data_IF_117601332535
#
_entry.id   IF_117601332535
#
_cell.length_a   1.000
_cell.length_b   1.000
_cell.length_c   1.000
_cell.angle_alpha   90.00
_cell.angle_beta   90.00
_cell.angle_gamma   90.00
#
_symmetry.space_group_name_H-M   'P 1'
#
loop_
_entity.id
_entity.type
_entity.pdbx_description
1 polymer ?
#
# COMPACT_ATOMS: atom_id res chain seq x y z
N UNK A 1 27.92 18.58 -31.99
CA UNK A 1 27.14 18.15 -30.85
C UNK A 1 26.05 16.50 -31.16
N UNK A 2 26.34 15.63 -30.40
CA UNK A 2 24.57 14.89 -30.76
C UNK A 2 23.49 15.08 -30.16
N UNK A 3 22.46 15.16 -31.24
CA UNK A 3 21.02 15.65 -30.89
C UNK A 3 20.53 14.40 -29.63
N UNK A 4 20.07 14.95 -28.60
CA UNK A 4 19.64 13.95 -27.50
C UNK A 4 18.33 13.79 -27.69
N UNK A 5 18.03 12.42 -28.09
CA UNK A 5 16.92 11.70 -28.23
C UNK A 5 15.47 12.16 -27.51
N UNK A 6 14.69 12.25 -27.89
CA UNK A 6 13.40 12.25 -26.99
C UNK A 6 13.58 11.38 -25.68
N UNK A 7 13.99 9.79 -26.18
CA UNK A 7 13.22 8.78 -25.12
C UNK A 7 14.86 9.09 -24.00
N UNK A 8 16.11 9.78 -24.68
CA UNK A 8 17.21 10.15 -23.60
C UNK A 8 16.33 11.04 -22.56
N UNK A 9 16.13 12.28 -22.85
CA UNK A 9 15.94 13.34 -22.74
C UNK A 9 14.67 12.97 -21.30
N UNK A 10 13.47 12.12 -21.79
CA UNK A 10 12.99 11.09 -21.03
C UNK A 10 13.48 10.68 -19.74
N UNK A 11 14.25 10.14 -20.44
CA UNK A 11 15.07 9.14 -18.81
C UNK A 11 15.99 10.01 -17.80
N UNK A 12 16.84 10.90 -18.98
CA UNK A 12 17.18 11.99 -17.58
C UNK A 12 16.31 12.90 -16.48
N UNK A 13 14.85 13.49 -17.17
CA UNK A 13 13.95 14.02 -16.33
C UNK A 13 13.84 12.51 -15.20
N UNK A 14 13.24 11.70 -15.87
CA UNK A 14 12.67 10.80 -15.01
C UNK A 14 13.54 10.36 -13.35
N UNK A 15 14.99 10.02 -14.08
CA UNK A 15 16.24 9.92 -13.08
C UNK A 15 16.07 11.60 -12.05
N UNK A 16 16.36 11.98 -12.93
CA UNK A 16 16.21 13.68 -11.70
C UNK A 16 14.98 13.71 -10.75
N UNK A 17 14.11 13.73 -11.06
CA UNK A 17 12.77 13.88 -10.50
C UNK A 17 12.89 12.44 -9.72
N UNK A 18 13.06 11.31 -9.79
CA UNK A 18 13.60 9.85 -9.23
C UNK A 18 14.25 10.66 -7.53
N UNK A 19 15.04 10.98 -8.09
CA UNK A 19 16.26 11.65 -6.76
C UNK A 19 16.03 12.42 -6.27
N UNK A 20 15.11 13.69 -6.96
CA UNK A 20 14.59 14.68 -6.14
C UNK A 20 13.87 14.17 -4.59
N UNK A 21 12.73 13.58 -5.65
CA UNK A 21 12.32 12.73 -4.75
C UNK A 21 12.65 11.89 -3.84
N UNK A 22 13.27 10.85 -3.46
CA UNK A 22 14.00 10.67 -3.14
C UNK A 22 14.82 10.94 -2.01
N UNK A 23 15.62 12.07 -2.03
CA UNK A 23 15.73 12.89 -1.34
C UNK A 23 14.91 13.96 -0.44
N UNK A 24 13.90 14.43 -0.95
CA UNK A 24 12.64 15.36 0.08
C UNK A 24 12.36 13.75 0.83
N UNK A 25 11.92 13.20 0.28
CA UNK A 25 11.43 12.00 1.23
C UNK A 25 12.29 11.49 2.25
N UNK A 26 13.37 11.18 2.05
CA UNK A 26 14.45 11.51 2.98
C UNK A 26 14.26 12.21 4.24
N UNK A 27 14.45 13.20 3.86
CA UNK A 27 14.55 15.00 4.66
C UNK A 27 12.72 14.72 5.72
N UNK A 28 11.74 14.36 5.14
CA UNK A 28 10.52 14.48 5.75
C UNK A 28 10.25 13.04 6.29
N UNK A 29 10.90 12.21 6.25
CA UNK A 29 10.09 10.80 6.49
C UNK A 29 11.59 9.82 7.30
N UNK A 30 12.55 10.14 7.16
CA UNK A 30 13.80 9.67 7.33
C UNK A 30 14.18 8.93 6.40
N UNK A 31 15.75 8.52 6.35
CA UNK A 31 15.95 7.49 4.91
C UNK A 31 16.26 6.58 5.31
N UNK A 32 15.92 6.04 7.06
CA UNK A 32 15.61 4.47 6.76
C UNK A 32 14.64 3.67 6.70
N UNK A 33 13.63 4.49 5.71
CA UNK A 33 11.90 4.64 5.76
C UNK A 33 12.08 3.40 4.88
N UNK A 34 11.43 1.78 5.18
CA UNK A 34 11.29 1.30 4.19
C UNK A 34 11.33 1.39 2.96
N UNK A 35 11.99 0.73 2.02
CA UNK A 35 11.76 0.74 0.32
C UNK A 35 12.38 2.20 -0.30
N UNK A 36 12.44 3.42 0.48
CA UNK A 36 12.87 4.31 -0.49
C UNK A 36 13.90 4.46 -1.07
N UNK A 37 14.78 3.47 -1.10
CA UNK A 37 16.14 3.27 -1.76
C UNK A 37 15.61 3.00 -3.37
N UNK A 38 14.57 2.18 -3.77
CA UNK A 38 13.67 2.13 -4.97
C UNK A 38 14.16 3.72 -6.13
N UNK A 39 14.03 4.44 -4.91
CA UNK A 39 13.76 5.49 -5.63
C UNK A 39 15.68 6.42 -6.60
N UNK A 40 16.24 6.24 -5.15
CA UNK A 40 17.35 5.96 -5.95
C UNK A 40 18.24 4.54 -6.67
N UNK A 41 17.36 3.77 -6.51
CA UNK A 41 17.83 2.77 -7.42
C UNK A 41 17.56 2.69 -8.48
N UNK A 42 16.23 3.44 -8.90
CA UNK A 42 15.40 3.97 -10.28
C UNK A 42 16.26 5.39 -11.06
N UNK A 43 16.86 5.90 -9.86
CA UNK A 43 17.86 7.31 -10.51
C UNK A 43 18.96 6.65 -11.11
N UNK A 44 19.92 5.75 -10.69
CA UNK A 44 20.82 5.60 -10.92
C UNK A 44 20.60 4.24 -12.25
N UNK A 45 19.90 3.82 -12.30
CA UNK A 45 19.42 3.14 -13.35
C UNK A 45 19.22 3.83 -14.52
N UNK A 46 18.29 5.14 -14.54
CA UNK A 46 18.19 6.35 -15.63
C UNK A 46 19.40 7.04 -15.79
N UNK A 47 19.98 7.23 -15.01
CA UNK A 47 21.71 7.57 -15.17
C UNK A 47 22.29 7.10 -15.76
N UNK A 48 22.45 5.66 -15.57
CA UNK A 48 23.51 4.71 -16.28
C UNK A 48 22.95 4.81 -17.89
N UNK A 49 21.43 4.15 -17.89
CA UNK A 49 20.95 3.91 -19.50
C UNK A 49 21.07 5.57 -19.91
N UNK A 50 21.01 7.24 -19.61
CA UNK A 50 21.42 8.47 -20.47
C UNK A 50 22.70 8.19 -20.85
N UNK A 51 23.87 7.85 -20.13
CA UNK A 51 25.47 7.75 -19.44
C UNK A 51 25.85 6.57 -21.19
N UNK A 52 25.10 5.68 -21.09
CA UNK A 52 25.39 3.94 -22.13
C UNK A 52 25.23 5.01 -23.35
N UNK A 53 23.83 5.26 -23.64
CA UNK A 53 23.17 5.66 -24.64
C UNK A 53 24.17 6.82 -25.45
N UNK A 54 24.59 7.72 -24.58
CA UNK A 54 25.71 8.89 -25.15
C UNK A 54 26.91 8.76 -25.12
N UNK A 55 27.38 8.13 -24.60
CA UNK A 55 29.32 7.08 -24.35
C UNK A 55 29.33 6.24 -24.35
N UNK A 56 28.63 4.68 -24.51
CA UNK A 56 28.82 3.51 -24.79
C UNK A 56 28.72 3.35 -26.24
N UNK A 57 27.46 3.00 -26.78
CA UNK A 57 26.45 3.00 -27.54
C UNK A 57 27.30 3.28 -29.13
N UNK A 58 27.37 4.54 -29.07
CA UNK A 58 27.97 5.48 -30.65
C UNK A 58 29.45 4.35 -30.42
N UNK A 59 30.37 3.89 -29.76
CA UNK A 59 31.61 3.17 -29.77
C UNK A 59 31.40 1.75 -30.00
N UNK A 60 30.52 0.96 -30.39
CA UNK A 60 29.80 -0.04 -30.59
C UNK A 60 30.10 -0.77 -32.13
N UNK A 61 30.61 -1.10 -32.44
CA UNK A 61 31.08 -1.41 -34.20
C UNK A 61 30.15 -2.28 -34.61
N UNK A 62 29.89 -1.65 -36.11
CA UNK A 62 28.81 -2.38 -36.66
C UNK A 62 29.61 -3.85 -36.88
N UNK A 63 28.74 -4.97 -36.43
CA UNK A 63 28.74 -6.43 -36.90
C UNK A 63 27.95 -7.41 -36.09
N UNK A 64 28.49 -8.34 -35.78
CA UNK A 64 28.08 -9.26 -35.08
C UNK A 64 27.95 -8.93 -33.69
N UNK A 65 28.44 -8.32 -32.85
CA UNK A 65 28.23 -7.67 -31.72
C UNK A 65 27.20 -6.92 -31.82
N UNK A 66 27.01 -5.65 -32.89
CA UNK A 66 26.05 -5.23 -32.29
C UNK A 66 24.55 -5.91 -32.95
N UNK A 67 24.76 -7.08 -33.83
CA UNK A 67 22.95 -7.56 -33.64
C UNK A 67 22.62 -7.89 -32.45
N UNK A 68 23.87 -8.38 -31.42
CA UNK A 68 24.07 -9.57 -30.72
C UNK A 68 22.74 -8.12 -29.45
N UNK A 69 23.61 -7.39 -29.25
CA UNK A 69 23.58 -5.83 -28.68
C UNK A 69 21.72 -5.52 -28.77
N UNK A 70 21.65 -5.22 -30.23
CA UNK A 70 20.39 -4.84 -30.74
C UNK A 70 19.21 -5.66 -29.83
N UNK A 71 19.47 -7.26 -30.00
CA UNK A 71 18.68 -8.38 -29.86
C UNK A 71 18.19 -7.98 -28.17
N UNK A 72 19.35 -8.35 -27.54
CA UNK A 72 19.11 -8.21 -26.10
C UNK A 72 18.80 -6.74 -25.35
N UNK A 73 18.85 -5.81 -26.20
CA UNK A 73 18.43 -4.40 -26.02
C UNK A 73 16.71 -4.42 -26.52
N UNK A 74 16.32 -5.02 -27.19
CA UNK A 74 15.18 -5.22 -27.40
C UNK A 74 14.12 -6.50 -26.27
N UNK A 75 14.86 -7.55 -25.94
CA UNK A 75 14.01 -8.19 -24.96
C UNK A 75 14.25 -7.46 -23.64
N UNK A 76 15.11 -6.64 -23.48
CA UNK A 76 15.23 -6.00 -22.14
C UNK A 76 13.80 -5.19 -22.17
N UNK A 77 13.89 -4.03 -23.27
CA UNK A 77 13.25 -3.27 -23.41
C UNK A 77 11.53 -3.93 -23.04
N UNK A 78 11.10 -4.98 -24.06
CA UNK A 78 9.85 -5.99 -24.19
C UNK A 78 9.52 -6.26 -22.60
N UNK A 79 10.12 -6.76 -21.74
CA UNK A 79 10.55 -6.96 -20.26
C UNK A 79 9.75 -6.25 -19.28
N UNK A 80 10.97 -4.83 -20.09
CA UNK A 80 10.57 -3.70 -18.83
C UNK A 80 9.07 -2.97 -19.37
N UNK A 81 8.66 -3.22 -20.47
CA UNK A 81 7.26 -2.61 -20.94
C UNK A 81 6.09 -3.43 -20.80
N UNK A 82 6.39 -5.08 -20.31
CA UNK A 82 5.74 -5.53 -19.64
C UNK A 82 5.26 -5.55 -18.17
N UNK A 83 6.27 -5.42 -17.68
CA UNK A 83 6.63 -5.19 -15.94
C UNK A 83 6.30 -3.84 -15.90
N UNK A 84 5.88 -2.62 -16.64
CA UNK A 84 5.11 -1.54 -16.24
C UNK A 84 3.77 -1.63 -16.55
N UNK A 85 3.58 -2.29 -17.83
CA UNK A 85 2.13 -2.80 -18.05
C UNK A 85 1.33 -3.26 -16.85
N UNK A 86 1.89 -4.32 -16.09
CA UNK A 86 1.45 -4.97 -15.16
C UNK A 86 1.43 -4.19 -13.92
N UNK A 87 2.32 -3.58 -13.58
CA UNK A 87 2.34 -2.60 -12.34
C UNK A 87 1.20 -1.55 -12.81
N UNK A 88 1.24 -0.73 -13.85
CA UNK A 88 -0.11 -0.05 -14.64
C UNK A 88 -1.52 -0.28 -14.38
N UNK A 89 -1.26 -1.48 -14.09
CA UNK A 89 -3.46 -2.30 -14.38
C UNK A 89 -3.16 -2.51 -12.87
N UNK A 90 -1.81 -2.49 -11.74
CA UNK A 90 -2.13 -2.96 -10.87
C UNK A 90 -2.57 -1.61 -9.97
N UNK A 91 -2.02 -0.16 -10.17
CA UNK A 91 -2.11 0.41 -9.89
C UNK A 91 -3.29 1.10 -10.04
N UNK A 92 -4.09 1.01 -11.68
CA UNK A 92 -5.36 1.10 -11.59
C UNK A 92 -6.59 0.13 -10.50
N UNK A 93 -6.30 -0.86 -10.27
CA UNK A 93 -6.69 -1.47 -9.78
C UNK A 93 -6.82 -0.99 -8.13
N UNK A 94 -5.92 -0.88 -7.15
CA UNK A 94 -5.60 0.32 -6.31
C UNK A 94 -6.55 1.37 -6.35
N UNK A 95 -6.02 2.54 -7.18
CA UNK A 95 -6.73 3.65 -7.53
C UNK A 95 -8.33 3.44 -7.27
N UNK A 96 -8.79 2.46 -8.27
CA UNK A 96 -10.57 2.63 -8.58
C UNK A 96 -10.67 1.53 -6.91
N UNK A 97 -10.57 1.13 -6.29
CA UNK A 97 -10.38 0.46 -5.01
C UNK A 97 -10.61 1.74 -4.01
N UNK A 98 -9.79 2.81 -4.04
CA UNK A 98 -9.54 3.69 -3.52
C UNK A 98 -10.76 4.35 -3.49
N UNK A 99 -11.19 5.15 -4.83
CA UNK A 99 -12.02 5.66 -4.73
C UNK A 99 -13.75 5.27 -4.47
N UNK A 100 -13.71 4.00 -4.47
CA UNK A 100 -15.06 3.27 -4.12
C UNK A 100 -14.98 3.08 -2.88
N UNK A 101 -13.82 2.89 -1.97
CA UNK A 101 -14.20 3.17 -0.67
C UNK A 101 -14.09 4.42 0.17
N UNK A 102 -13.91 5.82 -0.59
CA UNK A 102 -14.64 7.18 -0.61
C UNK A 102 -15.69 7.23 -0.29
N UNK A 103 -16.81 6.83 -1.24
CA UNK A 103 -17.93 6.41 -1.22
C UNK A 103 -18.55 5.51 -0.61
N UNK A 104 -18.18 5.21 0.72
CA UNK A 104 -18.99 4.03 1.31
C UNK A 104 -19.34 4.59 2.55
N UNK A 105 -19.62 5.80 2.74
CA UNK A 105 -20.17 6.39 3.60
C UNK A 105 -21.28 6.60 3.75
N UNK A 106 -22.15 5.86 4.30
CA UNK A 106 -23.66 5.52 3.94
C UNK A 106 -24.02 4.17 3.81
N UNK A 107 -23.25 3.57 3.99
CA UNK A 107 -23.35 1.92 3.81
C UNK A 107 -23.69 1.09 5.02
N UNK A 108 -24.43 0.48 5.95
CA UNK A 108 -24.60 -0.27 7.07
C UNK A 108 -23.60 -0.92 7.04
N UNK A 109 -23.05 -1.10 8.59
CA UNK A 109 -22.28 -3.30 8.34
C UNK A 109 -22.67 -3.13 10.14
N UNK A 110 -22.57 -4.53 10.04
CA UNK A 110 -22.54 -4.86 11.42
C UNK A 110 -21.58 -5.42 12.29
N UNK A 111 -20.13 -5.51 11.68
CA UNK A 111 -18.50 -5.12 11.78
C UNK A 111 -18.01 -4.06 11.13
N UNK A 112 -17.38 -4.01 11.93
CA UNK A 112 -15.92 -2.51 11.43
C UNK A 112 -14.57 -3.01 12.06
N UNK A 113 -13.76 -3.62 11.09
CA UNK A 113 -12.21 -3.58 11.20
C UNK A 113 -11.90 -2.75 10.61
N UNK A 114 -10.83 -2.01 11.69
CA UNK A 114 -9.69 -0.69 11.84
C UNK A 114 -9.22 -1.57 11.57
N UNK A 115 -7.82 -1.46 10.55
CA UNK A 115 -6.52 -2.00 10.43
C UNK A 115 -5.43 -1.03 10.96
N UNK A 116 -4.55 -2.13 11.94
CA UNK A 116 -3.22 -1.38 12.47
C UNK A 116 -2.45 -0.38 11.50
N UNK A 117 -1.66 0.34 11.83
CA UNK A 117 -0.25 1.25 11.01
C UNK A 117 0.30 1.59 12.39
N UNK A 118 1.78 2.22 11.76
CA UNK A 118 2.35 3.03 13.06
C UNK A 118 1.78 3.68 14.21
N UNK A 119 2.26 3.17 14.83
CA UNK A 119 2.19 4.07 16.40
C UNK A 119 3.62 4.06 16.73
N UNK A 120 3.67 5.71 17.82
CA UNK A 120 4.90 6.14 17.84
C UNK A 120 4.70 6.31 19.48
N UNK A 121 5.48 5.46 19.81
CA UNK A 121 5.36 5.20 21.35
C UNK A 121 3.89 4.91 22.15
N UNK A 122 3.14 6.03 22.13
CA UNK A 122 1.70 5.76 22.88
C UNK A 122 0.69 6.27 22.04
N UNK A 123 0.82 7.43 21.27
CA UNK A 123 0.37 8.15 19.88
C UNK A 123 0.03 7.36 18.42
N UNK A 124 -0.74 7.87 18.00
CA UNK A 124 -0.88 6.99 16.73
C UNK A 124 -0.22 8.04 15.79
N UNK A 125 0.11 7.45 14.71
CA UNK A 125 0.97 8.10 13.66
C UNK A 125 0.11 8.32 12.64
N UNK A 126 0.38 9.47 11.86
CA UNK A 126 -0.26 9.98 10.99
C UNK A 126 -1.31 9.09 10.38
N UNK A 127 -0.82 8.11 9.94
CA UNK A 127 -1.89 6.98 8.78
C UNK A 127 -2.65 6.17 9.77
N UNK A 128 -2.21 6.05 11.03
CA UNK A 128 -3.38 5.59 11.77
C UNK A 128 -4.23 6.38 12.92
N UNK A 129 -3.96 7.74 12.84
CA UNK A 129 -4.75 8.51 12.86
C UNK A 129 -5.94 8.99 12.09
N UNK A 130 -5.23 8.93 10.72
CA UNK A 130 -6.43 9.17 9.60
C UNK A 130 -7.40 7.81 9.65
N UNK A 131 -6.89 7.00 9.70
CA UNK A 131 -7.85 5.29 9.95
C UNK A 131 -8.84 5.61 11.20
N UNK A 132 -8.66 5.55 12.17
CA UNK A 132 -8.84 6.30 13.61
C UNK A 132 -10.15 7.25 13.16
N UNK A 133 -10.02 8.45 12.67
CA UNK A 133 -11.33 9.19 12.21
C UNK A 133 -11.95 8.71 11.58
N UNK A 134 -11.64 8.13 9.83
CA UNK A 134 -12.51 7.57 9.10
C UNK A 134 -13.51 6.26 9.83
N UNK A 135 -12.99 6.07 10.98
CA UNK A 135 -13.51 4.98 11.45
C UNK A 135 -14.87 5.40 12.69
N UNK A 136 -14.57 6.77 13.30
CA UNK A 136 -15.28 7.48 13.73
C UNK A 136 -16.29 7.96 13.32
N UNK A 137 -15.83 8.03 11.92
CA UNK A 137 -16.92 9.04 11.06
C UNK A 137 -18.11 7.50 10.58
N UNK A 138 -17.38 7.12 10.13
CA UNK A 138 -18.02 5.78 9.74
C UNK A 138 -18.83 5.34 10.84
N UNK A 139 -18.58 5.19 12.16
CA UNK A 139 -19.32 4.56 13.33
C UNK A 139 -20.27 5.38 14.01
N UNK A 140 -20.33 6.87 13.26
CA UNK A 140 -21.71 7.79 13.60
C UNK A 140 -22.79 7.39 13.11
N UNK A 141 -22.57 7.09 11.86
CA UNK A 141 -23.65 6.19 11.24
C UNK A 141 -24.14 4.42 11.07
N UNK A 142 -23.46 3.99 12.08
CA UNK A 142 -23.45 2.63 12.34
C UNK A 142 -23.25 2.44 14.13
N UNK A 143 -24.37 3.11 14.78
CA UNK A 143 -24.03 3.16 16.62
C UNK A 143 -23.89 1.56 16.16
N UNK A 144 -24.57 1.09 15.60
CA UNK A 144 -25.50 -0.85 16.47
C UNK A 144 -23.89 -1.68 16.23
N UNK A 145 -23.02 -1.04 15.29
CA UNK A 145 -21.89 -1.80 14.87
C UNK A 145 -20.74 -2.22 15.88
N UNK A 146 -20.46 -3.30 15.83
CA UNK A 146 -19.24 -4.33 16.54
C UNK A 146 -17.81 -3.59 15.70
N UNK A 147 -17.29 -2.89 16.73
CA UNK A 147 -15.64 -2.56 16.38
C UNK A 147 -14.74 -3.53 16.65
N UNK A 148 -13.61 -4.06 15.55
CA UNK A 148 -12.61 -4.93 15.62
C UNK A 148 -11.31 -4.00 15.66
N UNK A 149 -10.52 -3.94 16.43
CA UNK A 149 -9.62 -2.76 16.29
C UNK A 149 -8.38 -4.02 16.35
N UNK A 150 -7.29 -3.83 15.38
CA UNK A 150 -6.42 -4.62 14.85
C UNK A 150 -5.10 -4.45 15.02
N UNK A 151 -4.24 -5.45 14.98
CA UNK A 151 -2.59 -4.68 15.14
C UNK A 151 -2.06 -4.84 16.51
N UNK A 152 -0.81 -5.40 16.54
CA UNK A 152 -0.30 -5.87 17.51
C UNK A 152 0.83 -4.53 17.93
N UNK A 153 1.65 -5.37 19.00
CA UNK A 153 3.12 -4.09 19.33
C UNK A 153 4.08 -4.14 18.48
N UNK A 154 4.22 -2.70 17.37
CA UNK A 154 5.62 -2.53 17.03
C UNK A 154 6.79 -2.62 17.76
N UNK A 155 7.48 -2.23 17.28
CA UNK A 155 9.25 -2.42 17.70
C UNK A 155 8.96 -0.83 18.28
N UNK A 156 9.51 -0.76 19.71
CA UNK A 156 9.94 -0.11 20.27
C UNK A 156 8.52 0.86 20.68
N UNK A 157 7.90 0.43 20.61
CA UNK A 157 6.21 1.50 20.50
C UNK A 157 6.13 0.84 22.52
N UNK A 158 4.80 1.57 22.87
CA UNK A 158 4.27 1.51 24.59
C UNK A 158 2.92 0.64 24.22
N UNK A 159 2.41 0.74 23.59
CA UNK A 159 1.32 0.06 23.51
C UNK A 159 1.18 -0.60 22.14
N UNK A 160 -0.35 -1.33 22.15
CA UNK A 160 -0.69 -2.35 20.61
C UNK A 160 -1.07 -1.42 19.49
N UNK A 161 -0.78 -1.37 18.49
CA UNK A 161 -1.52 -0.93 17.25
C UNK A 161 -3.45 -1.08 18.15
N UNK A 162 -3.81 -1.63 18.30
CA UNK A 162 -5.27 -2.42 18.19
C UNK A 162 -6.01 -1.20 20.35
N UNK A 163 -4.73 -1.48 21.24
CA UNK A 163 -4.74 -0.59 22.19
C UNK A 163 -5.22 0.80 21.78
N UNK A 164 -4.10 1.60 20.96
CA UNK A 164 -4.29 3.00 20.55
C UNK A 164 -5.11 2.89 19.82
N UNK A 165 -5.73 2.27 18.47
CA UNK A 165 -7.40 2.13 17.95
C UNK A 165 -7.89 2.84 19.32
N UNK A 166 -8.62 1.55 19.74
CA UNK A 166 -9.69 1.60 20.82
C UNK A 166 -9.14 2.62 21.79
N UNK A 167 -8.44 3.10 22.30
CA UNK A 167 -8.37 4.37 23.32
C UNK A 167 -8.71 5.29 22.14
N UNK A 168 -8.24 5.92 21.50
CA UNK A 168 -8.49 7.05 20.56
C UNK A 168 -9.87 6.65 20.24
N UNK A 169 -10.76 5.62 19.86
CA UNK A 169 -11.83 5.53 19.74
C UNK A 169 -13.20 6.29 20.79
N UNK A 170 -12.64 5.51 22.10
CA UNK A 170 -13.12 5.43 23.44
C UNK A 170 -13.06 6.93 23.68
N UNK A 171 -11.88 7.97 23.37
CA UNK A 171 -12.38 9.24 23.49
C UNK A 171 -12.57 10.13 22.48
N UNK A 172 -12.97 10.03 21.31
CA UNK A 172 -13.67 10.61 20.18
C UNK A 172 -15.52 10.18 20.78
N UNK A 173 -15.65 9.19 21.91
CA UNK A 173 -17.11 9.00 22.70
C UNK A 173 -17.20 7.52 22.15
N UNK A 174 -17.17 6.54 21.09
CA UNK A 174 -17.32 5.38 20.96
C UNK A 174 -17.36 4.78 22.65
N UNK A 175 -18.42 3.72 22.55
CA UNK A 175 -18.37 3.11 23.38
C UNK A 175 -17.82 1.68 23.87
N UNK A 176 -16.44 2.23 24.52
CA UNK A 176 -15.57 0.82 24.47
C UNK A 176 -15.96 -0.57 24.30
N UNK A 177 -17.55 -0.30 24.75
CA UNK A 177 -17.76 -2.09 25.17
C UNK A 177 -18.30 -2.88 24.01
N UNK A 178 -18.30 -2.19 22.71
CA UNK A 178 -18.34 -1.82 21.28
C UNK A 178 -16.71 -2.69 20.65
N UNK A 179 -15.82 -2.22 21.31
CA UNK A 179 -14.76 -2.21 20.58
C UNK A 179 -13.99 -3.70 21.17
N UNK A 180 -13.82 -4.61 20.24
CA UNK A 180 -12.62 -6.03 20.84
C UNK A 180 -11.51 -5.17 20.06
N UNK A 181 -10.12 -6.18 20.52
CA UNK A 181 -9.31 -5.69 20.51
C UNK A 181 -8.12 -6.90 19.83
N UNK A 182 -7.97 -7.08 18.36
CA UNK A 182 -6.85 -7.82 17.96
C UNK A 182 -5.47 -7.33 18.28
N UNK A 183 -4.67 -7.80 19.27
CA UNK A 183 -3.42 -7.65 19.85
C UNK A 183 -1.99 -8.78 19.28
N UNK A 184 -2.40 -9.32 18.70
CA UNK A 184 -1.48 -10.83 18.29
C UNK A 184 -0.67 -10.23 16.78
N UNK A 185 -1.35 -9.90 15.83
CA UNK A 185 -0.92 -9.57 14.23
C UNK A 185 0.64 -9.11 14.34
N UNK A 186 1.50 -9.42 13.21
CA UNK A 186 2.64 -8.79 12.96
C UNK A 186 1.93 -8.47 11.36
N UNK A 187 1.57 -8.46 11.33
CA UNK A 187 0.89 -8.28 9.49
C UNK A 187 -0.37 -8.30 9.22
N UNK A 188 -0.23 -7.84 7.88
CA UNK A 188 -1.79 -7.54 7.19
C UNK A 188 -2.91 -8.68 7.09
N UNK A 189 -1.95 -9.90 6.82
CA UNK A 189 -2.43 -11.30 6.85
C UNK A 189 -2.96 -12.15 8.11
N UNK A 190 -2.01 -11.32 8.72
CA UNK A 190 -2.81 -11.64 10.52
C UNK A 190 -3.60 -10.93 11.10
N UNK A 191 -3.53 -9.72 10.63
CA UNK A 191 -5.05 -8.43 11.21
C UNK A 191 -6.31 -9.63 10.65
N UNK A 192 -6.33 -9.92 9.34
CA UNK A 192 -7.18 -10.57 8.96
C UNK A 192 -7.86 -12.17 9.29
N UNK A 193 -6.17 -12.27 9.48
CA UNK A 193 -6.70 -14.31 10.44
C UNK A 193 -7.26 -14.19 11.59
N UNK A 194 -6.83 -13.38 12.57
CA UNK A 194 -7.13 -12.94 13.49
C UNK A 194 -8.63 -12.56 14.01
N UNK A 195 -8.87 -11.53 13.41
CA UNK A 195 -10.07 -10.73 13.39
C UNK A 195 -11.05 -11.55 12.88
N UNK A 196 -10.93 -12.29 11.97
CA UNK A 196 -11.94 -13.39 11.68
C UNK A 196 -12.69 -14.39 12.69
N UNK A 197 -11.96 -13.85 13.93
CA UNK A 197 -12.30 -15.27 15.02
C UNK A 197 -12.94 -14.40 15.97
N UNK A 198 -13.12 -13.02 15.77
CA UNK A 198 -13.58 -12.14 16.50
C UNK A 198 -14.63 -11.56 15.85
N UNK A 199 -15.26 -12.10 14.76
CA UNK A 199 -16.40 -11.43 14.18
C UNK A 199 -17.74 -12.08 14.40
N UNK A 200 -18.47 -11.63 14.88
CA UNK A 200 -20.09 -12.12 15.20
C UNK A 200 -20.42 -12.85 13.71
N UNK A 201 -20.83 -14.29 14.65
CA UNK A 201 -21.35 -15.50 13.77
C UNK A 201 -22.48 -15.06 12.70
N UNK A 202 -23.26 -13.79 13.04
CA UNK A 202 -24.36 -13.33 12.10
C UNK A 202 -24.35 -12.31 11.75
N UNK A 203 -23.00 -11.42 11.64
CA UNK A 203 -22.40 -10.76 11.47
C UNK A 203 -22.44 -10.73 8.92
N UNK A 204 -23.02 -10.34 8.28
CA UNK A 204 -23.33 -9.74 6.80
C UNK A 204 -22.23 -9.12 6.23
N UNK A 205 -22.31 -7.90 6.98
CA UNK A 205 -21.80 -6.95 6.23
C UNK A 205 -20.31 -5.86 7.07
N UNK A 206 -19.50 -6.33 6.36
CA UNK A 206 -18.41 -6.12 7.32
C UNK A 206 -17.33 -5.28 6.70
N UNK A 207 -17.41 -3.96 7.19
CA UNK A 207 -16.74 -2.77 6.89
C UNK A 207 -15.06 -2.62 7.00
N UNK A 208 -14.26 -2.61 6.10
CA UNK A 208 -13.05 -2.65 6.46
C UNK A 208 -12.27 -1.09 6.26
N UNK A 209 -11.83 -0.03 7.45
CA UNK A 209 -11.07 0.95 7.23
C UNK A 209 -9.82 0.67 7.62
N UNK A 210 -9.11 1.50 6.16
CA UNK A 210 -7.67 1.42 6.12
C UNK A 210 -7.46 2.32 5.35
N UNK A 211 -6.22 2.92 4.93
CA UNK A 211 -5.35 3.67 3.85
C UNK A 211 -5.84 3.87 2.75
N UNK A 212 -6.49 4.81 2.14
CA UNK A 212 -6.54 4.78 0.45
C UNK A 212 -5.95 3.57 -0.27
N UNK A 213 -4.43 3.77 -0.21
CA UNK A 213 -3.61 3.18 -1.02
C UNK A 213 -3.52 1.48 -0.93
N UNK A 214 -4.01 1.13 0.63
CA UNK A 214 -3.84 -0.13 0.95
C UNK A 214 -5.29 -0.49 0.51
N UNK A 215 -6.75 0.15 0.42
CA UNK A 215 -7.65 -0.37 0.05
C UNK A 215 -7.72 -1.54 -0.77
N UNK A 216 -6.99 -2.30 -1.85
CA UNK A 216 -7.49 -3.22 -2.96
C UNK A 216 -6.40 -4.42 -2.16
N UNK A 217 -5.55 -4.30 -2.02
CA UNK A 217 -4.90 -5.08 -0.61
C UNK A 217 -5.65 -6.16 0.37
N UNK A 218 -5.68 -5.05 1.22
CA UNK A 218 -6.95 -5.06 2.55
C UNK A 218 -8.13 -6.10 2.20
N UNK A 219 -8.64 -5.72 1.05
CA UNK A 219 -10.16 -6.40 0.16
C UNK A 219 -9.78 -7.84 -0.13
N UNK A 220 -8.46 -7.94 -0.98
CA UNK A 220 -8.53 -9.23 -1.49
C UNK A 220 -7.63 -10.50 -0.22
N UNK A 221 -7.39 -9.78 0.80
CA UNK A 221 -6.87 -10.31 2.27
C UNK A 221 -7.94 -10.61 2.84
N UNK A 222 -9.21 -9.13 3.18
CA UNK A 222 -10.29 -9.98 3.88
C UNK A 222 -11.45 -10.96 2.47
N UNK A 223 -11.33 -11.12 1.57
CA UNK A 223 -12.22 -11.91 0.80
C UNK A 223 -11.63 -13.63 1.17
N UNK A 224 -10.12 -13.42 1.04
CA UNK A 224 -9.31 -14.71 1.49
C UNK A 224 -9.76 -15.25 2.65
N UNK A 225 -9.54 -14.34 3.57
CA UNK A 225 -9.91 -15.09 5.06
C UNK A 225 -11.83 -15.37 5.42
N UNK A 226 -12.14 -14.41 4.91
CA UNK A 226 -13.26 -14.33 5.21
C UNK A 226 -14.39 -15.55 3.85
N UNK A 227 -13.50 -16.48 3.17
CA UNK A 227 -14.12 -17.13 2.37
C UNK A 227 -15.14 -18.34 2.66
N UNK A 228 -14.89 -18.46 4.00
CA UNK A 228 -15.68 -19.64 4.86
C UNK A 228 -16.96 -19.06 4.74
N UNK A 229 -17.12 -17.93 4.78
CA UNK A 229 -18.76 -17.21 4.78
C UNK A 229 -19.14 -16.78 3.81
N UNK A 230 -20.05 -18.08 3.43
CA UNK A 230 -20.66 -17.24 1.93
C UNK A 230 -21.97 -16.66 1.75
N UNK A 231 -22.09 -15.40 2.91
CA UNK A 231 -22.82 -14.63 2.75
C UNK A 231 -22.53 -13.16 3.36
N UNK A 232 -21.05 -13.02 3.38
CA UNK A 232 -19.98 -11.89 3.85
C UNK A 232 -20.30 -10.61 2.83
N UNK A 233 -20.64 -9.80 2.87
CA UNK A 233 -20.07 -8.86 2.53
C UNK A 233 -18.70 -8.04 2.77
N UNK A 234 -17.95 -7.45 1.89
CA UNK A 234 -16.65 -6.72 2.53
C UNK A 234 -17.28 -5.30 1.75
N UNK A 235 -16.91 -4.04 2.82
CA UNK A 235 -17.27 -2.79 2.49
C UNK A 235 -15.75 -2.20 2.63
N UNK A 236 -15.69 -1.27 1.69
CA UNK A 236 -14.10 -0.56 1.75
C UNK A 236 -14.48 0.87 2.37
N UNK A 237 -13.79 0.79 3.46
CA UNK A 237 -14.06 2.51 4.19
C UNK A 237 -12.23 3.18 4.15
N UNK A 238 -12.19 4.09 3.24
CA UNK A 238 -10.88 4.57 2.99
C UNK A 238 -11.03 5.55 3.91
N UNK A 239 -9.26 5.76 4.96
CA UNK A 239 -8.72 6.55 5.15
C UNK A 239 -8.67 8.26 4.21
N UNK A 240 -8.82 9.50 4.69
CA UNK A 240 -7.90 10.11 4.06
C UNK A 240 -6.96 10.55 4.51
N UNK A 241 -5.66 9.99 4.01
CA UNK A 241 -4.10 9.92 4.54
C UNK A 241 -3.11 10.54 3.29
N UNK A 242 -3.84 11.22 2.25
CA UNK A 242 -3.08 12.02 1.25
C UNK A 242 -1.91 12.46 1.47
N UNK A 243 -0.54 12.22 1.74
CA UNK A 243 0.40 12.65 2.24
C UNK A 243 1.85 12.57 1.14
N UNK A 244 2.60 13.81 0.66
CA UNK A 244 3.96 13.57 0.09
C UNK A 244 4.68 12.46 -0.23
N UNK A 245 4.31 11.12 0.82
CA UNK A 245 4.93 9.71 0.58
C UNK A 245 3.75 9.23 -0.52
N UNK A 246 2.66 9.34 -0.81
CA UNK A 246 1.71 8.33 -1.22
C UNK A 246 2.62 7.30 -2.58
N UNK A 247 2.98 8.48 -3.18
CA UNK A 247 3.29 7.48 -4.45
C UNK A 247 4.46 6.13 -4.31
N UNK A 248 5.51 6.52 -3.21
CA UNK A 248 6.42 5.56 -2.40
C UNK A 248 5.61 4.56 -1.75
N UNK A 249 3.90 4.89 -1.14
CA UNK A 249 3.04 3.74 -0.30
C UNK A 249 2.32 3.28 -1.74
N UNK A 250 2.42 3.79 -2.66
CA UNK A 250 1.71 3.03 -3.66
C UNK A 250 2.61 1.95 -4.31
N UNK A 251 3.73 2.46 -4.74
CA UNK A 251 4.82 1.48 -5.34
C UNK A 251 5.21 0.31 -4.27
N UNK A 252 5.13 0.70 -2.87
CA UNK A 252 5.25 -0.35 -1.83
C UNK A 252 4.32 -1.10 -1.53
N UNK A 253 3.14 -1.27 -1.82
CA UNK A 253 1.98 -2.02 -1.84
C UNK A 253 2.14 -2.81 -3.24
N UNK A 254 2.68 -2.25 -4.05
CA UNK A 254 2.90 -3.59 -5.46
C UNK A 254 3.82 -4.22 -5.16
N UNK A 255 4.77 -4.18 -4.46
CA UNK A 255 5.89 -4.90 -3.49
C UNK A 255 4.87 -6.13 -2.78
N UNK A 256 4.37 -5.34 -2.12
CA UNK A 256 4.00 -6.48 -0.58
C UNK A 256 3.41 -6.98 -1.01
N UNK A 257 1.74 -7.01 -2.27
CA UNK A 257 1.33 -7.79 -2.68
C UNK A 257 1.83 -9.09 -4.13
N UNK A 258 2.88 -8.69 -4.50
CA UNK A 258 3.91 -9.66 -4.98
C UNK A 258 4.46 -10.70 -4.10
N UNK A 259 4.56 -10.11 -2.82
CA UNK A 259 5.10 -10.91 -1.39
C UNK A 259 4.20 -11.82 -0.91
N UNK A 260 3.23 -11.17 -0.66
CA UNK A 260 1.73 -11.98 -0.59
C UNK A 260 1.42 -13.40 -1.11
N UNK A 261 1.75 -12.75 -2.95
CA UNK A 261 1.13 -13.33 -3.66
C UNK A 261 2.06 -14.72 -3.67
N UNK A 262 3.15 -14.62 -3.51
CA UNK A 262 4.70 -15.56 -3.17
C UNK A 262 4.33 -16.43 -2.01
N UNK A 263 4.02 -15.60 -1.08
CA UNK A 263 3.74 -16.55 0.16
C UNK A 263 2.78 -17.22 0.45
N UNK A 264 1.64 -17.32 -0.21
CA UNK A 264 0.35 -17.57 0.03
C UNK A 264 -0.29 -17.19 0.54
N UNK A 265 -0.57 -15.80 1.27
CA UNK A 265 -1.37 -14.90 1.77
C UNK A 265 -2.33 -14.59 0.99
N UNK A 266 -2.53 -14.54 -0.06
CA UNK A 266 -3.59 -14.77 -0.98
C UNK A 266 -3.50 -15.15 -2.26
N UNK A 267 -4.65 -15.43 -2.70
CA UNK A 267 -5.24 -16.09 -4.04
C UNK A 267 -6.07 -15.25 -4.81
N UNK A 268 -5.70 -15.56 -6.16
CA UNK A 268 -6.16 -15.05 -7.63
C UNK A 268 -7.44 -15.26 -8.53
N UNK A 269 -7.94 -16.93 -7.08
CA UNK A 269 -8.80 -17.72 -7.60
C UNK A 269 -10.47 -16.78 -7.84
#
# INVERSE_FOLDING_TARGET
MKKITVPTAVAAIAGTVSLIYYVICGILYSFSRSGLWIWLGFSLIMGFAVMWKLLAEPRIPVGRGYKIYRILKTVCLSVFALFMAVFILFELCLIGRWIHGCGSSGSSADTVIVLGATVEGDVPGDALAARILAAYEYLEDNPDATVIACGGLGDGDFVTEADCIKGELIRLGIDGNRILTETKSTSTNENFLYAAELIPHDAERIAVVTSGFHQFRAFIMGEYHLSSRDDVTIIPVSADDVTFSLPHSMVREFAAFASDLMDGNVSLS
#
